data_IF_841387484575
#
_entry.id   IF_841387484575
#
_cell.length_a   1.000
_cell.length_b   1.000
_cell.length_c   1.000
_cell.angle_alpha   90.00
_cell.angle_beta   90.00
_cell.angle_gamma   90.00
#
_symmetry.space_group_name_H-M   'P 1'
#
loop_
_entity.id
_entity.type
_entity.pdbx_description
1 polymer ?
#
# COMPACT_ATOMS: atom_id res chain seq x y z
N UNK A 1 35.85 -9.37 22.13
CA UNK A 1 35.72 -8.04 22.21
C UNK A 1 35.63 -7.04 21.00
N UNK A 2 36.66 -7.64 20.43
CA UNK A 2 37.13 -6.74 19.11
C UNK A 2 36.24 -7.01 17.87
N UNK A 3 34.93 -8.00 17.73
CA UNK A 3 34.21 -8.63 17.32
C UNK A 3 32.86 -7.34 16.94
N UNK A 4 32.53 -7.59 18.31
CA UNK A 4 31.62 -6.52 17.84
C UNK A 4 32.00 -5.17 18.20
N UNK A 5 33.16 -4.80 18.69
CA UNK A 5 33.65 -3.46 17.70
C UNK A 5 33.84 -3.04 16.68
N UNK A 6 34.50 -4.06 16.05
CA UNK A 6 34.46 -3.89 14.61
C UNK A 6 33.33 -4.06 13.48
N UNK A 7 31.87 -3.53 14.34
CA UNK A 7 30.57 -4.29 13.13
C UNK A 7 30.77 -5.57 12.90
N UNK A 8 31.52 -6.37 13.49
CA UNK A 8 31.05 -7.99 12.52
C UNK A 8 30.60 -9.39 13.75
N UNK A 9 29.54 -8.58 14.82
CA UNK A 9 28.72 -10.10 15.40
C UNK A 9 28.55 -11.01 14.75
N UNK A 10 28.86 -12.07 15.75
CA UNK A 10 28.46 -13.44 14.64
C UNK A 10 27.30 -13.89 15.92
N UNK A 11 26.79 -13.63 17.35
CA UNK A 11 25.92 -14.18 18.53
C UNK A 11 25.13 -13.23 18.72
N UNK A 12 25.42 -11.98 18.13
CA UNK A 12 24.73 -10.94 18.73
C UNK A 12 24.24 -10.01 17.95
N UNK A 13 23.32 -9.09 18.31
CA UNK A 13 22.22 -7.98 17.13
C UNK A 13 23.20 -6.72 17.00
N UNK A 14 24.50 -6.90 17.21
CA UNK A 14 26.16 -5.99 17.08
C UNK A 14 25.17 -4.87 17.35
N UNK A 15 24.49 -4.32 18.78
CA UNK A 15 24.20 -3.51 19.48
C UNK A 15 25.51 -2.99 20.61
N UNK A 16 26.50 -2.13 20.67
CA UNK A 16 27.04 -1.70 21.40
C UNK A 16 26.79 -1.32 22.66
N UNK A 17 25.93 -2.78 22.99
CA UNK A 17 26.14 -2.47 24.49
C UNK A 17 26.60 -3.45 25.40
N UNK A 18 26.39 -3.50 26.58
CA UNK A 18 26.65 -5.17 27.47
C UNK A 18 26.40 -5.78 27.85
N UNK A 19 24.63 -6.12 27.13
CA UNK A 19 24.36 -7.36 26.78
C UNK A 19 24.71 -7.77 25.48
N UNK A 20 24.70 -6.94 24.42
CA UNK A 20 24.73 -7.90 23.01
C UNK A 20 26.35 -8.37 23.37
N UNK A 21 27.35 -7.54 24.16
CA UNK A 21 28.86 -7.83 24.40
C UNK A 21 28.77 -9.38 25.24
N UNK A 22 28.08 -9.12 26.10
CA UNK A 22 27.51 -10.49 26.97
C UNK A 22 27.30 -11.81 26.17
N UNK A 23 26.42 -11.23 25.17
CA UNK A 23 25.91 -12.50 24.34
C UNK A 23 27.09 -12.68 23.23
N UNK A 24 27.64 -12.10 22.70
CA UNK A 24 28.71 -12.25 21.85
C UNK A 24 30.10 -13.02 22.34
N UNK A 25 30.16 -12.99 23.70
CA UNK A 25 31.33 -13.51 24.19
C UNK A 25 30.78 -15.00 25.29
N UNK A 26 29.43 -15.21 24.93
CA UNK A 26 28.68 -16.63 24.90
C UNK A 26 28.77 -16.14 26.84
N UNK A 27 29.01 -15.19 27.91
CA UNK A 27 28.76 -15.30 28.91
C UNK A 27 27.62 -14.44 29.32
N UNK A 28 26.86 -14.82 30.62
CA UNK A 28 25.69 -14.04 31.38
C UNK A 28 26.21 -12.98 31.52
N UNK A 29 25.30 -12.04 31.53
CA UNK A 29 25.18 -10.55 31.88
C UNK A 29 25.79 -10.49 33.37
N UNK A 30 25.37 -11.11 34.05
CA UNK A 30 26.11 -10.84 35.93
C UNK A 30 27.48 -10.89 35.60
N UNK A 31 27.90 -11.54 35.23
CA UNK A 31 29.87 -11.80 34.87
C UNK A 31 30.52 -10.81 34.36
N UNK A 32 29.80 -9.50 33.60
CA UNK A 32 30.22 -8.90 33.57
C UNK A 32 30.12 -7.48 34.31
N UNK A 33 28.71 -7.99 34.77
CA UNK A 33 28.34 -6.64 35.90
C UNK A 33 28.97 -6.76 37.31
N UNK A 34 29.27 -7.88 37.66
CA UNK A 34 29.67 -8.36 38.74
C UNK A 34 30.49 -8.74 39.14
N UNK A 35 31.82 -9.30 38.03
CA UNK A 35 32.95 -10.29 38.34
C UNK A 35 34.04 -9.48 37.19
N UNK A 36 33.45 -9.18 36.36
CA UNK A 36 34.21 -8.44 35.38
C UNK A 36 33.95 -6.98 34.76
N UNK A 37 33.67 -5.96 36.08
CA UNK A 37 33.52 -4.70 35.87
C UNK A 37 34.83 -3.91 35.19
N UNK A 38 35.96 -4.19 35.10
CA UNK A 38 37.11 -3.51 34.25
C UNK A 38 36.64 -3.65 32.35
N UNK A 39 36.20 -5.31 32.70
CA UNK A 39 35.78 -5.57 30.70
C UNK A 39 35.03 -4.55 30.05
N UNK A 40 33.59 -4.11 31.45
CA UNK A 40 32.78 -3.05 30.99
C UNK A 40 33.31 -1.92 30.85
N UNK A 41 34.46 -1.38 31.68
CA UNK A 41 35.04 -0.04 31.42
C UNK A 41 35.35 0.08 30.38
N UNK A 42 36.52 -0.63 29.99
CA UNK A 42 37.68 -1.03 29.06
C UNK A 42 36.36 -0.99 27.83
N UNK A 43 35.16 -1.42 27.65
CA UNK A 43 34.16 -1.91 26.48
C UNK A 43 33.72 -0.40 26.35
N UNK A 44 33.16 0.22 27.39
CA UNK A 44 32.68 1.90 27.77
C UNK A 44 33.89 2.96 26.75
N UNK A 45 34.95 2.76 27.48
CA UNK A 45 36.27 3.68 26.90
C UNK A 45 36.15 3.19 25.46
N UNK A 46 36.54 1.94 24.86
CA UNK A 46 36.83 1.82 23.31
C UNK A 46 35.25 2.41 22.40
N UNK A 47 34.40 2.16 22.89
CA UNK A 47 33.32 2.75 22.25
C UNK A 47 33.15 4.49 22.32
N UNK A 48 33.57 5.20 23.22
CA UNK A 48 33.60 6.44 23.37
C UNK A 48 34.82 6.87 22.76
N UNK A 49 36.21 6.17 22.52
CA UNK A 49 37.10 6.54 21.77
C UNK A 49 36.78 6.39 20.53
N UNK A 50 36.02 4.87 19.96
CA UNK A 50 35.84 5.16 18.61
C UNK A 50 34.83 6.26 18.61
N UNK A 51 34.47 7.04 18.76
CA UNK A 51 33.45 8.50 18.23
C UNK A 51 31.56 8.49 18.84
N UNK A 52 31.21 9.76 18.80
CA UNK A 52 30.13 9.71 19.30
C UNK A 52 28.90 9.11 18.08
N UNK A 53 27.83 8.49 18.66
CA UNK A 53 26.83 7.66 18.37
C UNK A 53 26.84 6.67 17.47
N UNK A 54 26.84 5.42 17.66
CA UNK A 54 27.37 4.26 16.92
C UNK A 54 27.03 4.00 15.64
N UNK A 55 27.91 3.92 14.34
CA UNK A 55 27.18 4.29 13.46
C UNK A 55 25.95 3.83 12.72
N UNK A 56 26.49 1.87 13.51
CA UNK A 56 25.22 1.25 13.58
C UNK A 56 23.64 2.00 13.61
N UNK A 57 23.49 2.76 15.05
CA UNK A 57 22.60 3.21 15.43
C UNK A 57 21.92 4.14 14.71
N UNK A 58 22.54 5.07 14.36
CA UNK A 58 22.37 5.88 12.74
C UNK A 58 21.80 5.65 11.89
N UNK A 59 22.80 4.73 11.38
CA UNK A 59 22.00 3.74 9.99
C UNK A 59 20.39 3.03 10.25
N UNK A 60 20.37 3.05 11.78
CA UNK A 60 18.88 2.28 12.57
C UNK A 60 18.02 2.98 12.55
N UNK A 61 18.63 4.32 12.45
CA UNK A 61 17.66 5.91 13.06
C UNK A 61 16.85 6.18 11.47
N UNK A 62 18.25 6.22 10.70
CA UNK A 62 17.80 6.70 9.43
C UNK A 62 16.77 5.22 8.78
N UNK A 63 16.93 4.11 8.60
CA UNK A 63 16.47 3.00 8.38
C UNK A 63 15.18 3.08 8.86
N UNK A 64 14.46 3.69 10.03
CA UNK A 64 13.47 3.64 10.66
C UNK A 64 12.61 4.92 10.15
N UNK A 65 13.40 5.85 9.99
CA UNK A 65 13.22 7.12 9.09
C UNK A 65 12.35 6.92 7.82
N UNK A 66 13.38 6.18 6.66
CA UNK A 66 13.05 6.01 5.80
C UNK A 66 11.03 5.25 5.74
N UNK A 67 11.62 3.98 6.51
CA UNK A 67 10.77 2.94 6.46
C UNK A 67 9.26 3.49 7.05
N UNK A 68 8.87 4.80 7.57
CA UNK A 68 8.14 5.30 8.54
C UNK A 68 7.53 6.59 7.45
N UNK A 69 8.61 6.60 6.48
CA UNK A 69 8.09 7.78 5.21
C UNK A 69 7.50 6.51 3.99
N UNK A 70 8.14 5.76 4.06
CA UNK A 70 7.54 4.66 3.13
C UNK A 70 5.91 3.96 3.26
N UNK A 71 5.76 3.46 4.76
CA UNK A 71 4.31 3.38 5.36
C UNK A 71 3.31 4.75 5.13
N UNK A 72 4.08 6.07 5.52
CA UNK A 72 3.26 6.98 5.26
C UNK A 72 2.79 7.49 3.85
N UNK A 73 3.60 6.52 3.11
CA UNK A 73 2.97 7.31 1.87
C UNK A 73 2.24 5.89 1.40
N UNK A 74 2.40 4.74 1.55
CA UNK A 74 1.54 3.52 1.24
C UNK A 74 0.30 3.67 1.97
N UNK A 75 0.16 3.85 3.10
CA UNK A 75 -1.11 4.65 3.65
C UNK A 75 -2.01 5.73 2.63
N UNK A 76 -1.28 6.50 2.78
CA UNK A 76 -2.11 7.62 2.04
C UNK A 76 -2.67 7.22 0.34
N UNK A 77 -1.87 6.26 0.00
CA UNK A 77 -2.33 5.35 -1.30
C UNK A 77 -3.64 4.81 -1.12
N UNK A 78 -3.46 3.67 -0.01
CA UNK A 78 -4.40 2.84 -0.02
C UNK A 78 -5.68 3.80 0.49
N UNK A 79 -5.63 4.87 1.20
CA UNK A 79 -6.84 6.12 1.51
C UNK A 79 -7.21 6.49 0.34
N UNK A 80 -7.04 6.51 -0.82
CA UNK A 80 -7.10 7.68 -1.83
C UNK A 80 -7.83 6.14 -2.80
N UNK A 81 -7.33 4.43 -2.78
CA UNK A 81 -8.17 3.66 -3.33
C UNK A 81 -9.33 3.32 -2.75
N UNK A 82 -9.44 3.47 -1.53
CA UNK A 82 -10.46 2.59 -0.65
C UNK A 82 -11.25 4.39 -1.42
N UNK A 83 -11.27 4.86 -1.50
CA UNK A 83 -11.85 6.11 -1.86
C UNK A 83 -12.71 5.67 -3.56
N UNK A 84 -11.66 6.03 -4.12
CA UNK A 84 -11.94 6.22 -5.59
C UNK A 84 -12.57 4.74 -6.23
N UNK A 85 -12.52 3.28 -5.98
CA UNK A 85 -12.95 2.45 -5.94
C UNK A 85 -14.23 2.62 -5.90
N UNK A 86 -15.06 2.81 -4.75
CA UNK A 86 -16.37 2.51 -4.48
C UNK A 86 -17.11 3.84 -5.58
N UNK A 87 -16.11 5.41 -5.49
CA UNK A 87 -16.87 6.14 -6.55
C UNK A 87 -17.32 5.59 -7.76
N UNK A 88 -15.78 4.52 -8.23
CA UNK A 88 -15.96 4.56 -9.77
C UNK A 88 -16.87 3.43 -9.88
N UNK A 89 -17.29 2.33 -8.86
CA UNK A 89 -18.08 1.35 -8.96
C UNK A 89 -19.78 1.77 -9.04
N UNK A 90 -20.08 3.37 -8.30
CA UNK A 90 -21.02 4.06 -8.51
C UNK A 90 -20.98 5.04 -9.57
N UNK A 91 -20.21 4.99 -10.45
CA UNK A 91 -20.30 5.49 -11.77
C UNK A 91 -20.59 4.42 -12.87
N UNK A 92 -19.89 3.51 -12.75
CA UNK A 92 -20.26 2.51 -13.50
C UNK A 92 -21.43 1.34 -13.35
N UNK A 93 -21.98 1.70 -12.09
CA UNK A 93 -23.49 1.27 -11.86
C UNK A 93 -24.49 2.29 -12.84
N UNK A 94 -24.48 3.30 -12.69
CA UNK A 94 -24.85 4.24 -13.23
C UNK A 94 -25.23 4.13 -14.67
N UNK A 95 -23.84 4.10 -15.15
CA UNK A 95 -23.81 3.99 -16.64
C UNK A 95 -24.43 2.66 -17.19
N UNK A 96 -24.14 1.80 -16.39
CA UNK A 96 -24.86 0.10 -16.29
C UNK A 96 -26.43 0.45 -16.90
N UNK A 97 -26.77 1.30 -15.93
CA UNK A 97 -28.53 1.26 -15.99
C UNK A 97 -28.52 2.34 -17.29
N UNK A 98 -28.25 3.38 -17.46
CA UNK A 98 -28.34 4.02 -18.27
C UNK A 98 -28.28 3.59 -19.82
N UNK A 99 -27.45 2.76 -20.29
CA UNK A 99 -27.04 1.74 -21.41
C UNK A 99 -28.23 0.57 -21.82
N UNK A 100 -28.73 0.18 -19.91
CA UNK A 100 -30.01 -0.63 -20.29
C UNK A 100 -31.25 0.02 -20.57
N UNK A 101 -31.28 0.80 -20.01
CA UNK A 101 -32.40 1.98 -20.36
C UNK A 101 -32.50 2.42 -21.75
N UNK A 102 -31.59 2.47 -22.48
CA UNK A 102 -31.39 3.14 -24.16
C UNK A 102 -31.45 2.05 -24.76
N UNK A 103 -31.05 0.91 -24.62
CA UNK A 103 -31.42 -0.48 -25.13
C UNK A 103 -32.37 -0.85 -25.15
N UNK A 104 -33.34 -0.68 -23.96
CA UNK A 104 -34.59 -1.30 -24.08
C UNK A 104 -35.45 0.03 -24.97
N UNK A 105 -35.28 1.54 -25.03
CA UNK A 105 -35.75 2.31 -25.85
C UNK A 105 -35.79 1.84 -27.33
N UNK A 106 -34.89 1.27 -27.16
CA UNK A 106 -34.09 1.28 -29.19
C UNK A 106 -34.89 -0.35 -29.36
N UNK A 107 -35.50 -0.88 -28.25
CA UNK A 107 -35.57 -2.64 -28.62
C UNK A 107 -37.43 -2.41 -28.40
N UNK A 108 -37.87 -1.41 -27.99
CA UNK A 108 -39.34 -0.76 -28.24
C UNK A 108 -39.81 -0.73 -29.29
N UNK A 109 -40.62 -1.64 -30.46
CA UNK A 109 -41.02 -1.18 -31.79
C UNK A 109 -41.64 -0.04 -31.84
N UNK A 110 -41.07 1.22 -32.59
CA UNK A 110 -42.21 2.28 -32.68
C UNK A 110 -43.38 1.77 -33.24
N UNK A 111 -44.57 2.03 -32.66
CA UNK A 111 -45.93 1.33 -33.24
C UNK A 111 -46.47 2.54 -32.76
N UNK A 112 -47.00 3.65 -33.42
CA UNK A 112 -48.00 3.15 -34.45
C UNK A 112 -47.84 4.15 -35.94
N UNK A 113 -47.28 3.15 -36.91
CA UNK A 113 -46.83 3.72 -38.46
C UNK A 113 -48.28 3.44 -39.24
N UNK A 114 -49.29 4.21 -38.88
CA UNK A 114 -50.48 4.41 -39.74
C UNK A 114 -49.98 3.88 -41.04
N UNK A 115 -50.41 2.82 -42.03
CA UNK A 115 -50.10 3.33 -43.46
C UNK A 115 -51.27 3.70 -43.92
N UNK A 116 -50.80 5.30 -44.67
CA UNK A 116 -51.62 5.78 -45.82
C UNK A 116 -52.41 4.78 -47.14
N UNK A 117 -53.49 4.52 -46.68
CA UNK A 117 -54.42 3.33 -47.34
C UNK A 117 -54.76 4.60 -48.62
N UNK A 118 -53.93 4.21 -50.03
CA UNK A 118 -54.31 4.42 -51.04
C UNK A 118 -56.13 4.83 -51.33
N UNK A 119 -56.58 5.92 -51.27
CA UNK A 119 -57.85 6.33 -51.89
C UNK A 119 -58.45 5.43 -52.86
N UNK A 120 -59.46 4.22 -52.55
CA UNK A 120 -60.18 3.65 -53.73
C UNK A 120 -60.74 4.98 -54.68
N UNK A 121 -59.91 4.27 -55.43
CA UNK A 121 -60.44 5.23 -57.05
C UNK A 121 -61.79 5.21 -57.32
N UNK A 122 -62.62 6.06 -56.74
CA UNK A 122 -63.55 6.38 -57.77
C UNK A 122 -64.04 5.97 -58.60
N UNK A 123 -64.27 4.97 -58.99
CA UNK A 123 -64.83 4.66 -60.34
C UNK A 123 -66.89 4.87 -60.70
N UNK A 124 -66.71 5.84 -60.86
CA UNK A 124 -68.14 6.42 -61.57
C UNK A 124 -69.07 5.32 -62.69
N UNK A 125 -70.11 5.39 -62.23
CA UNK A 125 -70.75 4.57 -62.87
C UNK A 125 -71.46 4.87 -64.35
N UNK A 126 -71.33 3.64 -65.46
CA UNK A 126 -71.10 3.88 -66.75
C UNK A 126 -72.88 3.80 -67.04
N UNK A 127 -73.38 5.13 -67.72
CA UNK A 127 -74.46 5.53 -68.16
C UNK A 127 -75.31 4.68 -69.11
N UNK A 128 -76.33 4.27 -69.18
CA UNK A 128 -76.87 3.42 -70.25
C UNK A 128 -77.32 3.98 -71.67
N UNK A 129 -77.14 3.33 -72.51
CA UNK A 129 -77.20 3.88 -74.51
C UNK A 129 -79.01 3.96 -74.26
#
# INVERSE_FOLDING_TARGET
>A
MDRILSGAPQASNGALTVVALAQEAGVPRNALTQRHLDLKNEFYERVKERGATPDVESRLRQKIVKLKETISNKNKELDRLRTDVPALVRVINQLTLENQQLREQFSQPTTDVIPLHDRRRFQPPDLPS
#
